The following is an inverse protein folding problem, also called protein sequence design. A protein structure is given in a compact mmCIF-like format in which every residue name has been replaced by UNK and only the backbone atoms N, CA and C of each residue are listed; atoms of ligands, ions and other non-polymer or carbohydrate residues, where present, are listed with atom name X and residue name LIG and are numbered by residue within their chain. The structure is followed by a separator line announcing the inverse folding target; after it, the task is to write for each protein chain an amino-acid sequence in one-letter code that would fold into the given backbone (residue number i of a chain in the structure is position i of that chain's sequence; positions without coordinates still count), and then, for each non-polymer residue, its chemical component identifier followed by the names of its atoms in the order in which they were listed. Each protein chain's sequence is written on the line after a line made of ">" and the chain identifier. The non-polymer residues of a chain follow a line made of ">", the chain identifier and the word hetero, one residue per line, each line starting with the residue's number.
data_IF_788101253240
#
_entry.id   IF_788101253240
#
_cell.length_a   1.000
_cell.length_b   1.000
_cell.length_c   1.000
_cell.angle_alpha   90.00
_cell.angle_beta   90.00
_cell.angle_gamma   90.00
#
_symmetry.space_group_name_H-M   'P 1'
#
loop_
_entity.id
_entity.type
_entity.pdbx_description
1 polymer ?
#
# COMPACT_ATOMS: atom_id res chain seq x y z
N UNK A 1 -16.41 9.06 -2.31
CA UNK A 1 -14.93 8.59 -2.39
C UNK A 1 -14.40 8.62 -3.58
N UNK A 2 -14.72 9.84 -3.69
CA UNK A 2 -14.51 10.59 -6.02
C UNK A 2 -12.96 11.99 -5.46
N UNK A 3 -13.10 12.39 -4.41
CA UNK A 3 -12.69 13.80 -3.95
C UNK A 3 -11.40 13.74 -3.52
N UNK A 4 -10.90 13.16 -3.13
CA UNK A 4 -9.51 12.43 -1.90
C UNK A 4 -9.43 11.41 -2.20
N UNK A 5 -9.61 10.60 -2.79
CA UNK A 5 -8.96 9.18 -2.78
C UNK A 5 -8.36 9.29 -4.15
N UNK A 6 -7.64 8.37 -4.13
CA UNK A 6 -6.49 7.83 -5.43
C UNK A 6 -6.42 6.32 -5.66
N UNK A 7 -6.79 6.30 -7.06
CA UNK A 7 -6.54 4.69 -7.64
C UNK A 7 -5.63 4.32 -8.47
N UNK A 8 -5.20 3.11 -8.60
CA UNK A 8 -3.85 2.78 -9.00
C UNK A 8 -4.68 1.43 -9.75
N UNK A 9 -4.40 1.18 -10.94
CA UNK A 9 -4.88 -0.52 -11.78
C UNK A 9 -3.87 -0.96 -12.12
N UNK A 10 -3.55 -2.06 -11.74
CA UNK A 10 -2.05 -2.99 -11.47
C UNK A 10 -2.38 -3.73 -13.39
N UNK A 11 -3.70 -4.37 -13.57
CA UNK A 11 -3.29 -5.34 -14.97
C UNK A 11 -4.17 -4.32 -15.99
N UNK A 12 -4.10 -3.09 -16.21
CA UNK A 12 -4.77 -2.75 -17.21
C UNK A 12 -4.18 -3.56 -18.95
N UNK A 13 -3.69 -4.24 -18.85
CA UNK A 13 -3.35 -5.09 -20.47
C UNK A 13 -3.04 -6.59 -20.20
N UNK A 14 -2.98 -6.91 -19.25
CA UNK A 14 -2.59 -8.32 -19.11
C UNK A 14 -3.57 -8.73 -17.68
N UNK A 15 -4.44 -9.81 -18.28
CA UNK A 15 -5.21 -10.90 -17.28
C UNK A 15 -4.58 -11.76 -16.97
N UNK A 16 -3.70 -12.43 -15.94
CA UNK A 16 -2.93 -13.43 -15.82
C UNK A 16 -3.72 -14.80 -16.03
N UNK A 17 -4.86 -15.29 -15.21
CA UNK A 17 -6.23 -16.35 -15.64
C UNK A 17 -7.50 -14.92 -15.70
N UNK A 18 -8.46 -15.95 -15.75
CA UNK A 18 -9.88 -15.15 -15.92
C UNK A 18 -10.12 -15.93 -14.07
N UNK A 19 -10.09 -16.65 -13.60
CA UNK A 19 -10.40 -17.12 -11.98
C UNK A 19 -10.45 -15.64 -11.26
N UNK A 20 -11.18 -15.03 -10.59
CA UNK A 20 -11.19 -14.09 -10.27
C UNK A 20 -10.47 -14.45 -8.34
N UNK A 21 -11.00 -15.41 -7.95
CA UNK A 21 -10.80 -16.09 -6.99
C UNK A 21 -9.20 -16.09 -6.59
N UNK A 22 -8.32 -16.83 -7.91
CA UNK A 22 -6.92 -17.15 -8.02
C UNK A 22 -6.55 -15.97 -8.01
N UNK A 23 -6.67 -14.71 -8.72
CA UNK A 23 -6.40 -13.27 -8.75
C UNK A 23 -5.93 -13.07 -7.46
N UNK A 24 -7.19 -13.11 -6.79
CA UNK A 24 -7.38 -11.95 -5.42
C UNK A 24 -6.59 -13.09 -4.39
N UNK A 25 -6.32 -14.52 -4.49
CA UNK A 25 -5.78 -15.11 -3.45
C UNK A 25 -4.22 -14.57 -3.80
N UNK A 26 -3.59 -14.27 -5.22
CA UNK A 26 -2.44 -13.87 -5.43
C UNK A 26 -2.17 -12.78 -4.72
N UNK A 27 -2.84 -11.49 -5.20
CA UNK A 27 -2.87 -10.14 -4.37
C UNK A 27 -2.95 -10.14 -2.81
N UNK A 28 -3.59 -11.02 -2.23
CA UNK A 28 -3.72 -11.48 -0.42
C UNK A 28 -2.51 -11.64 -0.22
N UNK A 29 -2.36 -12.54 -0.87
CA UNK A 29 -0.95 -13.97 -0.30
C UNK A 29 0.52 -12.22 -0.61
N UNK A 30 0.81 -11.91 -1.68
CA UNK A 30 1.51 -10.84 -1.71
C UNK A 30 1.32 -9.73 -1.12
N UNK A 31 0.61 -9.35 -0.52
CA UNK A 31 0.01 -7.91 0.51
C UNK A 31 1.02 -8.51 2.06
N UNK A 32 0.63 -9.70 2.28
CA UNK A 32 0.75 -10.08 3.66
C UNK A 32 2.38 -10.61 3.69
N UNK A 33 3.02 -10.39 2.63
CA UNK A 33 3.94 -10.72 2.40
C UNK A 33 4.98 -9.84 2.45
N UNK A 34 4.81 -8.64 1.75
CA UNK A 34 5.00 -6.81 2.12
C UNK A 34 4.98 -6.60 2.76
N UNK A 35 3.57 -6.66 4.00
CA UNK A 35 3.46 -6.40 5.89
C UNK A 35 4.64 -6.62 6.60
N UNK A 36 4.52 -8.55 6.36
CA UNK A 36 5.80 -8.94 6.95
C UNK A 36 6.87 -8.76 6.80
N UNK A 37 7.67 -8.41 5.88
CA UNK A 37 9.02 -7.55 5.78
C UNK A 37 8.83 -6.17 5.82
N UNK A 38 8.21 -5.29 5.61
CA UNK A 38 7.70 -3.85 6.42
C UNK A 38 7.88 -4.03 7.90
N UNK A 39 7.08 -4.76 8.85
CA UNK A 39 7.16 -4.97 10.06
C UNK A 39 8.17 -4.86 10.92
N UNK A 40 9.11 -6.20 10.34
CA UNK A 40 10.67 -6.71 10.48
C UNK A 40 11.83 -5.64 9.67
N UNK A 41 11.17 -4.21 9.15
CA UNK A 41 12.06 -3.53 8.40
C UNK A 41 13.30 -3.87 7.69
N UNK A 42 12.64 -5.28 6.86
CA UNK A 42 13.55 -6.00 5.55
C UNK A 42 13.32 -5.24 4.57
N UNK A 43 12.61 -3.83 4.24
CA UNK A 43 12.16 -2.99 3.40
C UNK A 43 13.74 -2.31 2.76
N UNK A 44 14.27 -2.50 2.07
CA UNK A 44 15.27 -1.32 1.44
C UNK A 44 14.63 0.18 1.28
N UNK A 45 15.40 1.13 1.78
CA UNK A 45 15.26 2.62 1.91
C UNK A 45 14.91 2.97 0.21
N UNK A 46 14.07 3.68 -0.26
CA UNK A 46 13.77 4.62 -1.09
C UNK A 46 14.90 5.34 -0.88
N UNK A 47 15.73 5.51 -2.14
CA UNK A 47 16.83 6.60 -2.71
C UNK A 47 16.34 7.74 -3.51
N UNK A 48 16.29 9.14 -3.36
CA UNK A 48 16.13 10.09 -4.13
C UNK A 48 16.69 9.73 -5.61
N UNK A 49 16.14 9.78 -6.28
CA UNK A 49 17.20 9.53 -7.97
C UNK A 49 18.01 8.12 -7.73
N UNK A 50 18.05 7.54 -7.23
CA UNK A 50 18.95 6.64 -7.39
C UNK A 50 20.13 7.08 -6.87
N UNK A 51 20.10 8.35 -6.27
CA UNK A 51 21.26 8.87 -5.28
C UNK A 51 21.79 8.21 -4.21
N UNK A 52 22.39 8.44 -2.85
CA UNK A 52 22.83 7.95 -1.86
C UNK A 52 21.89 8.96 -0.58
N UNK A 53 21.12 9.52 -1.13
CA UNK A 53 20.15 10.18 0.20
C UNK A 53 19.05 9.20 0.12
N UNK A 54 18.44 8.68 1.24
CA UNK A 54 17.42 7.77 1.75
C UNK A 54 16.25 8.96 1.72
N UNK A 55 14.82 8.91 1.44
CA UNK A 55 13.40 9.60 1.45
C UNK A 55 13.04 9.04 2.92
N UNK A 56 12.24 9.82 3.59
CA UNK A 56 11.70 9.27 4.77
C UNK A 56 10.44 8.36 4.66
N UNK A 57 10.62 7.39 5.30
CA UNK A 57 9.33 6.33 5.11
C UNK A 57 8.48 6.45 6.10
N UNK A 58 8.30 7.29 7.18
CA UNK A 58 7.24 7.18 7.97
C UNK A 58 5.87 7.69 8.10
N UNK A 59 5.77 7.33 6.57
CA UNK A 59 4.22 7.11 5.72
C UNK A 59 3.93 5.27 5.77
N UNK A 60 4.81 4.68 5.40
CA UNK A 60 4.75 3.32 5.95
C UNK A 60 4.06 2.95 6.95
N UNK A 61 4.22 3.18 7.95
CA UNK A 61 3.48 2.68 9.39
C UNK A 61 2.02 3.09 9.22
N UNK A 62 1.15 3.95 8.13
CA UNK A 62 0.17 3.78 8.19
C UNK A 62 -0.73 3.01 6.61
N UNK A 63 0.10 2.12 5.95
CA UNK A 63 -0.58 1.43 5.08
C UNK A 63 -1.12 0.53 5.80
N UNK A 64 -1.21 -0.15 6.93
CA UNK A 64 -1.85 -1.48 6.96
C UNK A 64 -2.72 -1.22 8.66
N UNK A 65 -3.58 -2.01 8.71
CA UNK A 65 -4.57 -1.20 9.85
C UNK A 65 -4.86 -0.22 10.43
N UNK A 66 -4.78 1.07 9.04
CA UNK A 66 -5.45 2.39 9.71
C UNK A 66 -6.35 2.46 8.41
N UNK A 67 -7.64 3.67 9.18
CA UNK A 67 -8.51 4.08 8.71
C UNK A 67 -8.74 5.38 8.96
N UNK A 68 -9.36 6.35 8.11
CA UNK A 68 -9.99 7.52 8.51
C UNK A 68 -11.34 7.33 9.46
N UNK A 69 -11.13 7.84 10.69
CA UNK A 69 -12.15 8.05 11.80
C UNK A 69 -12.91 9.22 11.37
N UNK A 70 -13.99 9.44 11.16
CA UNK A 70 -14.95 10.45 10.87
C UNK A 70 -15.32 11.72 12.00
N UNK A 71 -15.17 12.55 11.93
CA UNK A 71 -15.56 13.81 13.05
C UNK A 71 -16.20 14.59 12.53
N UNK A 72 -17.24 16.03 13.63
CA UNK A 72 -18.16 16.67 13.14
C UNK A 72 -16.91 17.84 12.47
N UNK A 73 -16.16 18.34 12.93
CA UNK A 73 -15.10 19.86 12.23
C UNK A 73 -14.03 18.84 11.90
N UNK A 74 -13.32 17.95 11.94
CA UNK A 74 -12.41 17.37 11.56
C UNK A 74 -11.98 16.02 11.58
N UNK A 75 -12.00 14.85 10.52
CA UNK A 75 -11.25 14.10 10.81
C UNK A 75 -9.64 13.20 11.88
N UNK A 76 -9.66 12.38 11.86
CA UNK A 76 -8.95 11.53 13.02
C UNK A 76 -8.24 10.62 12.02
N UNK A 77 -7.13 10.28 12.11
CA UNK A 77 -6.20 9.07 11.79
C UNK A 77 -5.54 8.16 13.01
N UNK A 78 -5.86 7.08 13.49
CA UNK A 78 -4.80 6.26 14.15
C UNK A 78 -3.62 6.13 14.22
#
# INVERSE_FOLDING_TARGET
>A
MVNSNYYAMDLLYVLPTHIQAARAGNAIHAILLYRRKLDREEIKPILLLGSTIPLCSAQWERMFNTSRIPGEETDDLP
#
